data_IF_158390926469
#
_entry.id   IF_158390926469
#
_cell.length_a   1.000
_cell.length_b   1.000
_cell.length_c   1.000
_cell.angle_alpha   90.00
_cell.angle_beta   90.00
_cell.angle_gamma   90.00
#
_symmetry.space_group_name_H-M   'P 1'
#
loop_
_entity.id
_entity.type
_entity.pdbx_description
1 polymer ?
#
# COMPACT_ATOMS: atom_id res chain seq x y z
N UNK A 1 13.06 50.61 -12.82
CA UNK A 1 12.44 49.80 -12.19
C UNK A 1 12.59 48.14 -13.15
N UNK A 2 12.44 47.09 -12.71
CA UNK A 2 13.30 45.94 -13.06
C UNK A 2 11.74 45.61 -13.81
N UNK A 3 10.64 45.52 -14.77
CA UNK A 3 9.29 45.42 -14.93
C UNK A 3 9.52 43.62 -15.04
N UNK A 4 9.99 42.88 -14.06
CA UNK A 4 10.05 41.53 -14.34
C UNK A 4 9.13 40.72 -13.78
N UNK A 5 7.89 40.59 -13.34
CA UNK A 5 6.75 40.26 -12.62
C UNK A 5 7.22 38.51 -12.51
N UNK A 6 8.04 38.62 -11.13
CA UNK A 6 8.05 36.52 -10.78
C UNK A 6 6.65 35.81 -10.83
N UNK A 7 6.75 35.35 -11.80
CA UNK A 7 5.84 34.27 -12.14
C UNK A 7 6.02 33.29 -11.67
N UNK A 8 5.67 33.03 -10.34
CA UNK A 8 5.38 31.30 -10.10
C UNK A 8 4.81 30.55 -10.68
N UNK A 9 6.00 30.06 -11.69
CA UNK A 9 5.18 28.24 -11.91
C UNK A 9 5.04 27.40 -11.10
N UNK A 10 4.39 27.00 -10.68
CA UNK A 10 4.53 25.59 -10.23
C UNK A 10 4.98 24.55 -10.45
N UNK A 11 5.77 23.66 -9.83
CA UNK A 11 6.94 22.80 -10.38
C UNK A 11 5.95 21.36 -10.87
N UNK A 12 6.17 20.48 -11.83
CA UNK A 12 5.24 19.79 -12.06
C UNK A 12 5.41 18.33 -11.03
N UNK A 13 4.70 17.57 -10.83
CA UNK A 13 4.64 16.71 -9.83
C UNK A 13 6.10 15.63 -10.07
N UNK A 14 6.29 15.74 -11.23
CA UNK A 14 8.02 15.20 -11.47
C UNK A 14 9.25 15.49 -11.16
N UNK A 15 8.90 16.89 -10.94
CA UNK A 15 9.97 17.60 -10.28
C UNK A 15 9.87 17.84 -8.88
N UNK A 16 8.38 17.46 -8.18
CA UNK A 16 8.56 17.64 -7.02
C UNK A 16 8.79 16.08 -6.33
N UNK A 17 8.73 15.63 -6.48
CA UNK A 17 9.42 14.12 -6.36
C UNK A 17 10.50 13.92 -6.21
N UNK A 18 11.37 15.11 -6.77
CA UNK A 18 12.76 15.00 -6.82
C UNK A 18 13.48 15.26 -5.96
N UNK A 19 12.79 16.32 -5.46
CA UNK A 19 13.19 17.42 -4.22
C UNK A 19 12.88 16.88 -2.93
N UNK A 20 14.04 17.14 -2.04
CA UNK A 20 14.11 16.28 -0.78
C UNK A 20 13.17 17.07 0.34
N UNK A 21 12.12 16.93 0.82
CA UNK A 21 10.87 17.85 1.46
C UNK A 21 11.44 17.65 3.18
N UNK A 22 11.97 16.75 3.36
CA UNK A 22 12.38 16.23 4.65
C UNK A 22 13.17 17.05 5.30
N UNK A 23 13.17 18.09 6.17
CA UNK A 23 14.30 18.72 6.92
C UNK A 23 14.47 18.29 8.44
N UNK A 24 15.53 17.76 8.65
CA UNK A 24 15.59 17.41 10.40
C UNK A 24 15.19 18.07 11.18
N UNK A 25 14.83 17.81 12.09
CA UNK A 25 14.97 18.88 13.52
C UNK A 25 16.14 18.04 14.30
N UNK A 26 16.26 19.17 15.60
CA UNK A 26 16.66 18.55 16.70
C UNK A 26 16.75 17.27 17.54
N UNK A 27 15.37 17.03 17.58
CA UNK A 27 14.98 15.37 17.76
C UNK A 27 15.94 14.55 17.04
N UNK A 28 15.75 14.34 15.59
CA UNK A 28 15.90 13.44 14.53
C UNK A 28 17.86 13.64 14.98
N UNK A 29 18.31 15.03 14.53
CA UNK A 29 19.91 15.22 14.69
C UNK A 29 20.79 14.38 16.37
N UNK A 30 19.85 14.57 17.12
CA UNK A 30 20.07 13.99 18.49
C UNK A 30 20.59 12.02 18.18
N UNK A 31 19.01 11.75 17.61
CA UNK A 31 18.71 10.36 17.47
C UNK A 31 20.14 9.75 16.63
N UNK A 32 20.26 10.59 15.16
CA UNK A 32 20.92 10.18 14.34
C UNK A 32 22.37 9.83 15.57
N UNK A 33 22.78 11.00 15.77
CA UNK A 33 24.13 10.63 16.81
C UNK A 33 24.35 9.36 17.10
N UNK A 34 23.14 9.05 18.00
CA UNK A 34 23.45 8.03 19.21
C UNK A 34 23.28 6.87 17.50
N UNK A 35 22.68 6.85 16.97
CA UNK A 35 22.47 4.93 15.72
C UNK A 35 23.68 5.43 15.50
N UNK A 36 24.34 6.56 14.77
CA UNK A 36 26.05 6.75 14.21
C UNK A 36 26.89 6.15 15.20
N UNK A 37 26.86 6.28 16.93
CA UNK A 37 27.74 5.41 17.27
C UNK A 37 27.95 4.62 17.77
N UNK A 38 26.39 3.58 17.81
CA UNK A 38 26.09 2.26 17.60
C UNK A 38 26.49 1.66 16.35
N UNK A 39 26.09 2.07 15.34
CA UNK A 39 26.87 1.63 14.34
C UNK A 39 28.77 1.60 14.16
N UNK A 40 29.14 2.75 14.61
CA UNK A 40 31.14 3.12 14.48
C UNK A 40 31.21 1.63 15.72
N UNK A 41 30.69 1.46 16.70
CA UNK A 41 31.12 -0.10 17.68
C UNK A 41 30.45 -0.93 16.94
N UNK A 42 29.54 -0.85 16.17
CA UNK A 42 29.46 -1.89 15.52
C UNK A 42 30.33 -2.50 13.47
N UNK A 43 31.31 -1.39 13.73
CA UNK A 43 32.34 -1.04 12.48
C UNK A 43 31.64 -1.19 11.51
N UNK A 44 30.17 -0.21 10.72
CA UNK A 44 29.42 0.11 10.22
C UNK A 44 29.88 1.82 9.52
N UNK A 45 29.73 1.99 8.73
CA UNK A 45 29.98 3.90 8.28
C UNK A 45 28.86 4.43 8.95
N UNK A 46 28.65 5.74 9.51
CA UNK A 46 28.19 6.40 9.66
C UNK A 46 27.02 7.33 8.48
N UNK A 47 26.20 7.42 8.88
CA UNK A 47 24.79 7.92 7.68
C UNK A 47 25.45 9.44 8.15
N UNK A 48 25.20 10.46 6.67
CA UNK A 48 24.83 11.30 7.36
C UNK A 48 23.75 12.10 7.33
N UNK A 49 23.79 13.00 7.22
CA UNK A 49 21.93 14.07 7.48
C UNK A 49 21.40 14.18 6.40
N UNK A 50 22.10 14.66 5.02
CA UNK A 50 21.57 14.24 3.76
C UNK A 50 21.09 13.20 3.52
N UNK A 51 21.63 11.93 3.97
CA UNK A 51 21.31 10.35 3.35
C UNK A 51 20.07 9.93 3.98
N UNK A 52 20.17 10.87 5.85
CA UNK A 52 18.94 10.36 6.37
C UNK A 52 17.66 11.33 5.79
N UNK A 53 17.75 12.52 5.56
CA UNK A 53 16.82 13.09 5.02
C UNK A 53 16.09 12.98 3.67
N UNK A 54 17.51 12.20 2.82
CA UNK A 54 16.68 11.70 1.57
C UNK A 54 16.20 10.48 1.69
N UNK A 55 16.23 9.48 3.03
CA UNK A 55 15.71 8.26 3.11
C UNK A 55 14.19 8.85 3.96
N UNK A 56 14.07 9.54 4.66
CA UNK A 56 12.71 9.95 5.31
C UNK A 56 12.18 10.16 4.14
N UNK A 57 12.59 11.53 3.46
CA UNK A 57 11.46 12.05 2.60
C UNK A 57 10.77 10.93 1.20
N UNK A 58 11.86 9.64 1.44
CA UNK A 58 11.50 8.77 0.19
C UNK A 58 10.54 8.05 0.54
N UNK A 59 10.58 7.72 1.59
CA UNK A 59 9.63 6.71 2.75
C UNK A 59 8.64 7.09 3.04
N UNK A 60 8.29 8.83 3.13
CA UNK A 60 7.25 9.61 3.52
C UNK A 60 6.39 9.51 2.32
N UNK A 61 7.14 9.60 1.12
CA UNK A 61 6.40 9.65 -0.12
C UNK A 61 5.77 8.25 -0.24
N UNK A 62 6.94 7.59 -0.58
CA UNK A 62 5.95 5.99 -0.73
C UNK A 62 4.68 5.95 0.50
N UNK A 63 4.86 6.00 1.21
CA UNK A 63 4.29 5.70 2.48
C UNK A 63 2.71 6.98 1.78
N UNK A 64 3.05 7.91 1.93
CA UNK A 64 1.77 9.18 1.19
C UNK A 64 0.85 8.44 -0.12
N UNK A 65 1.68 7.64 -0.87
CA UNK A 65 1.53 7.25 -2.38
C UNK A 65 0.50 6.09 -1.74
N UNK A 66 0.84 5.37 -1.09
CA UNK A 66 0.00 3.31 -0.44
C UNK A 66 -0.84 4.52 0.21
N UNK A 67 -1.01 5.09 1.42
CA UNK A 67 -2.20 5.72 1.74
C UNK A 67 -3.20 6.67 0.63
N UNK A 68 -2.61 7.42 -0.40
CA UNK A 68 -3.39 7.46 -1.34
C UNK A 68 -4.12 6.90 -2.37
N UNK A 69 -3.40 5.77 -2.82
CA UNK A 69 -3.94 4.92 -3.39
C UNK A 69 -5.28 3.86 -2.95
N UNK A 70 -5.34 3.81 -1.53
CA UNK A 70 -6.00 3.39 -0.36
C UNK A 70 -7.17 4.49 -0.56
N UNK A 71 -6.84 5.57 -0.31
CA UNK A 71 -7.81 6.92 0.35
C UNK A 71 -8.81 7.30 -1.58
N UNK A 72 -8.07 6.73 -2.92
CA UNK A 72 -8.79 7.38 -4.02
C UNK A 72 -9.86 6.17 -3.82
N UNK A 73 -9.33 4.20 -3.52
CA UNK A 73 -10.01 3.47 -3.47
C UNK A 73 -11.45 4.14 -2.07
N UNK A 74 -10.98 4.38 -1.47
CA UNK A 74 -11.45 4.73 0.36
C UNK A 74 -12.45 6.10 0.06
N UNK A 75 -12.27 7.28 -0.95
CA UNK A 75 -13.05 8.35 -0.82
C UNK A 75 -14.39 7.66 -2.05
N UNK A 76 -14.60 7.02 -2.70
CA UNK A 76 -15.55 6.47 -3.38
C UNK A 76 -16.26 5.77 -1.55
N UNK A 77 -15.78 5.70 -0.38
CA UNK A 77 -16.52 4.73 0.50
C UNK A 77 -15.81 5.32 1.45
N UNK A 78 -15.23 6.65 1.68
CA UNK A 78 -15.52 7.51 3.10
C UNK A 78 -16.38 7.92 3.73
N UNK A 79 -17.49 7.46 3.01
CA UNK A 79 -19.20 8.15 4.20
C UNK A 79 -18.91 6.17 4.89
N UNK A 80 -19.28 6.41 6.47
CA UNK A 80 -19.27 5.51 7.58
C UNK A 80 -20.88 4.77 6.10
N UNK A 81 -20.00 3.84 5.84
CA UNK A 81 -20.87 3.25 4.71
C UNK A 81 -21.56 1.76 5.07
N UNK A 82 -23.21 1.66 5.50
CA UNK A 82 -23.76 0.67 5.37
C UNK A 82 -23.45 0.01 4.28
N UNK A 83 -22.64 0.47 3.48
CA UNK A 83 -23.09 -0.40 1.77
C UNK A 83 -21.48 -0.66 1.62
N UNK A 84 -20.73 -0.86 2.48
CA UNK A 84 -19.67 -1.54 1.69
C UNK A 84 -19.57 -2.90 1.08
N UNK A 85 -18.95 -2.81 -0.38
CA UNK A 85 -19.05 -3.25 -1.10
C UNK A 85 -18.09 -4.60 -1.26
N UNK A 86 -18.02 -5.86 -1.14
CA UNK A 86 -17.02 -6.64 -1.75
C UNK A 86 -16.05 -6.24 -3.14
N UNK A 87 -14.87 -5.82 -3.34
CA UNK A 87 -14.11 -6.03 -4.25
C UNK A 87 -14.00 -6.55 -5.41
N UNK A 88 -14.75 -7.83 -5.11
CA UNK A 88 -14.35 -9.51 -6.19
C UNK A 88 -15.88 -9.29 -6.96
N UNK A 89 -16.67 -9.22 -6.56
CA UNK A 89 -18.39 -9.53 -6.58
C UNK A 89 -18.82 -8.25 -6.45
N UNK A 90 -18.54 -6.80 -6.31
CA UNK A 90 -19.22 -5.33 -6.55
C UNK A 90 -20.55 -5.12 -5.57
N UNK A 91 -20.81 -6.76 -4.62
CA UNK A 91 -21.81 -6.42 -4.26
C UNK A 91 -21.79 -6.08 -2.58
N UNK A 92 -22.76 -5.63 -2.01
CA UNK A 92 -22.85 -4.97 -0.91
C UNK A 92 -23.31 -6.45 0.47
N UNK A 93 -24.26 -7.36 0.04
CA UNK A 93 -24.76 -8.36 0.85
C UNK A 93 -24.23 -9.28 1.26
N UNK A 94 -24.59 -8.88 2.86
CA UNK A 94 -23.53 -10.05 3.99
C UNK A 94 -24.93 -10.25 4.88
N UNK A 95 -24.62 -11.97 4.35
CA UNK A 95 -25.22 -13.41 4.71
C UNK A 95 -24.29 -13.48 6.34
N UNK A 96 -25.54 -14.36 7.22
CA UNK A 96 -24.45 -14.72 8.47
C UNK A 96 -23.48 -15.99 8.12
N UNK A 97 -23.65 -16.43 6.89
CA UNK A 97 -22.37 -17.49 6.25
C UNK A 97 -21.86 -16.79 4.92
N UNK A 98 -21.61 -15.80 4.45
CA UNK A 98 -21.03 -15.17 3.97
C UNK A 98 -20.76 -14.12 4.52
N UNK A 99 -20.06 -13.28 5.07
CA UNK A 99 -19.64 -12.03 5.79
C UNK A 99 -18.70 -11.28 4.82
N UNK A 100 -18.80 -10.11 4.90
CA UNK A 100 -17.22 -9.14 4.27
C UNK A 100 -16.67 -9.24 5.40
N UNK A 101 -15.45 -9.27 5.10
CA UNK A 101 -13.72 -9.50 5.20
C UNK A 101 -13.21 -8.12 5.34
N UNK A 102 -12.89 -7.73 6.34
CA UNK A 102 -12.38 -6.19 6.12
C UNK A 102 -10.63 -6.62 6.17
N UNK A 103 -9.29 -6.59 5.49
CA UNK A 103 -8.12 -6.35 5.90
C UNK A 103 -7.62 -5.50 6.93
N UNK A 104 -7.40 -5.87 7.93
CA UNK A 104 -6.53 -4.76 9.14
C UNK A 104 -5.34 -4.06 8.82
N UNK A 105 -4.31 -4.41 7.31
CA UNK A 105 -3.41 -3.20 7.07
C UNK A 105 -3.82 -2.65 6.27
N UNK A 106 -4.47 -3.40 5.30
CA UNK A 106 -5.46 -2.12 3.57
C UNK A 106 -6.60 -2.02 3.39
N UNK A 107 -7.08 -2.45 4.52
CA UNK A 107 -8.60 -1.76 4.32
C UNK A 107 -9.47 -2.45 3.05
N UNK A 108 -9.08 -3.64 2.70
CA UNK A 108 -9.48 -5.14 1.71
C UNK A 108 -10.65 -5.41 2.00
N UNK A 109 -12.05 -4.90 1.28
CA UNK A 109 -13.12 -5.45 1.63
C UNK A 109 -13.40 -6.93 0.78
N UNK A 110 -13.71 -8.25 0.83
CA UNK A 110 -13.89 -9.07 0.35
C UNK A 110 -14.80 -9.71 1.47
N UNK A 111 -16.01 -10.86 0.37
CA UNK A 111 -17.10 -11.79 0.83
C UNK A 111 -15.89 -12.73 1.30
N UNK A 112 -15.87 -13.72 2.44
CA UNK A 112 -15.64 -14.69 2.75
C UNK A 112 -15.30 -16.16 1.90
N UNK A 113 -16.40 -16.18 0.88
CA UNK A 113 -16.37 -17.11 -0.14
C UNK A 113 -15.82 -16.75 -1.57
N UNK A 114 -16.04 -14.88 -1.87
CA UNK A 114 -15.28 -14.71 -2.84
C UNK A 114 -13.62 -14.56 -3.09
N UNK A 115 -12.93 -14.72 -1.52
CA UNK A 115 -11.90 -14.73 -1.77
C UNK A 115 -11.00 -15.91 -0.99
N UNK A 116 -12.01 -17.21 -0.85
CA UNK A 116 -12.08 -18.43 -0.22
C UNK A 116 -11.20 -18.12 1.13
N UNK A 117 -11.83 -17.57 1.87
CA UNK A 117 -11.50 -17.44 3.21
C UNK A 117 -12.21 -18.94 4.42
N UNK A 118 -11.05 -20.48 4.14
CA UNK A 118 -12.03 -21.16 5.19
C UNK A 118 -12.49 -21.14 6.17
N UNK A 119 -11.84 -20.40 7.35
CA UNK A 119 -12.85 -19.80 8.68
C UNK A 119 -12.19 -18.46 8.93
N UNK A 120 -12.84 -17.48 9.50
CA UNK A 120 -12.65 -16.48 9.91
C UNK A 120 -12.00 -16.54 11.73
N UNK A 121 -10.85 -15.79 11.34
CA UNK A 121 -10.04 -15.74 12.77
C UNK A 121 -10.36 -15.13 13.89
N UNK A 122 -10.35 -15.89 14.82
CA UNK A 122 -10.98 -14.73 16.16
C UNK A 122 -10.67 -13.54 16.31
N UNK A 123 -9.64 -13.10 15.52
CA UNK A 123 -8.19 -11.83 15.93
C UNK A 123 -8.17 -10.99 13.98
N UNK A 124 -7.32 -10.71 14.15
CA UNK A 124 -7.24 -9.93 13.25
C UNK A 124 -6.85 -10.29 12.35
N UNK A 125 -7.64 -9.97 10.89
CA UNK A 125 -7.44 -10.70 9.66
C UNK A 125 -7.06 -9.91 8.69
N UNK A 126 -5.79 -10.43 7.61
CA UNK A 126 -4.88 -10.14 6.71
C UNK A 126 -5.14 -11.10 5.57
N UNK A 127 -5.25 -10.05 4.62
CA UNK A 127 -5.08 -10.74 3.41
C UNK A 127 -4.09 -11.58 2.72
N UNK A 128 -3.76 -11.83 1.68
CA UNK A 128 -2.89 -12.98 1.49
C UNK A 128 -1.50 -11.88 1.12
N UNK A 129 -1.40 -10.87 0.27
CA UNK A 129 -0.60 -9.56 -0.10
C UNK A 129 0.03 -9.41 1.41
N UNK A 130 -1.03 -8.55 2.63
CA UNK A 130 -0.09 -8.25 3.51
C UNK A 130 0.58 -9.08 4.45
N UNK A 131 -0.13 -10.37 4.47
CA UNK A 131 1.08 -11.47 5.17
C UNK A 131 1.77 -12.03 4.50
N UNK A 132 2.29 -11.74 3.17
CA UNK A 132 3.64 -11.97 2.55
C UNK A 132 4.29 -11.06 2.18
N UNK A 133 4.13 -9.93 2.10
CA UNK A 133 4.84 -8.60 1.19
C UNK A 133 3.81 -7.46 2.28
N UNK A 134 4.25 -6.63 3.52
CA UNK A 134 3.45 -6.27 4.24
C UNK A 134 3.52 -4.14 3.77
N UNK A 135 4.85 -4.63 3.06
CA UNK A 135 5.39 -2.98 2.82
C UNK A 135 6.01 -3.41 1.23
N UNK A 136 5.55 -4.14 0.21
CA UNK A 136 5.62 -3.96 -0.74
C UNK A 136 4.23 -3.86 -1.50
N UNK A 137 4.31 -3.34 -3.04
CA UNK A 137 3.44 -3.58 -3.59
C UNK A 137 4.05 -4.54 -4.19
N UNK A 138 2.55 -4.94 -5.11
CA UNK A 138 2.48 -6.08 -5.79
C UNK A 138 1.77 -6.03 -6.99
N UNK A 139 2.41 -6.73 -8.57
CA UNK A 139 1.89 -6.40 -9.71
C UNK A 139 0.82 -7.33 -10.24
N UNK A 140 -0.33 -7.24 -10.39
CA UNK A 140 -0.87 -8.60 -11.21
C UNK A 140 -0.41 -8.56 -12.60
N UNK A 141 0.14 -10.09 -12.89
CA UNK A 141 0.48 -10.16 -13.79
C UNK A 141 -0.86 -9.93 -15.11
N UNK A 142 -1.57 -10.34 -14.80
CA UNK A 142 -2.80 -10.38 -15.75
C UNK A 142 -3.51 -8.87 -16.10
N UNK A 143 -3.29 -7.45 -15.99
CA UNK A 143 -3.76 -6.31 -16.15
C UNK A 143 -2.68 -5.21 -15.06
N UNK A 144 -2.59 -4.30 -15.86
CA UNK A 144 -1.65 -2.91 -15.39
C UNK A 144 -2.11 -2.69 -14.14
N UNK A 145 -3.16 -3.03 -12.81
CA UNK A 145 -4.06 -2.54 -11.90
C UNK A 145 -2.88 -2.96 -10.75
N UNK A 146 -2.63 -2.17 -10.07
CA UNK A 146 -1.95 -2.80 -8.79
C UNK A 146 -2.73 -2.74 -7.21
N UNK A 147 -3.98 -2.35 -7.10
CA UNK A 147 -4.84 -2.26 -6.48
C UNK A 147 -6.17 -3.16 -6.68
N UNK A 148 -6.80 -3.97 -5.19
CA UNK A 148 -7.46 -4.86 -5.22
C UNK A 148 -6.93 -6.36 -4.44
N UNK A 149 -8.38 -7.02 -4.63
CA UNK A 149 -7.52 -8.74 -4.42
C UNK A 149 -6.70 -9.85 -4.62
N UNK A 150 -5.84 -9.42 -4.25
CA UNK A 150 -4.45 -10.89 -4.75
C UNK A 150 -4.40 -12.14 -4.40
N UNK A 151 -4.28 -13.07 -5.09
CA UNK A 151 -3.64 -14.56 -4.89
C UNK A 151 -1.98 -14.18 -5.46
N UNK A 152 -1.70 -15.38 -4.57
CA UNK A 152 0.08 -16.06 -5.00
C UNK A 152 -0.74 -16.79 -6.32
N UNK A 153 0.09 -16.42 -7.42
CA UNK A 153 -0.13 -17.77 -8.60
C UNK A 153 1.11 -19.05 -8.24
N UNK A 154 0.68 -20.58 -9.08
CA UNK A 154 2.12 -21.20 -9.16
C UNK A 154 3.26 -20.86 -9.15
N UNK A 155 3.75 -19.94 -10.04
CA UNK A 155 5.11 -19.13 -9.90
C UNK A 155 5.42 -18.73 -9.26
N UNK A 156 4.90 -18.01 -8.09
CA UNK A 156 5.32 -17.31 -6.68
C UNK A 156 4.74 -15.91 -7.38
N UNK A 157 3.83 -15.46 -9.07
CA UNK A 157 3.34 -13.98 -9.24
C UNK A 157 2.38 -13.81 -8.24
N UNK A 158 1.75 -12.35 -8.45
CA UNK A 158 0.54 -11.67 -8.05
C UNK A 158 -0.17 -11.57 -8.97
N UNK A 159 -2.12 -12.26 -8.84
CA UNK A 159 -2.89 -11.99 -9.84
C UNK A 159 -4.20 -11.71 -8.86
N UNK A 160 -4.97 -10.71 -9.72
CA UNK A 160 -6.40 -10.33 -8.72
C UNK A 160 -7.05 -11.67 -8.76
N UNK A 161 -7.79 -11.80 -8.23
CA UNK A 161 -8.75 -12.95 -7.82
C UNK A 161 -9.81 -12.80 -8.99
N UNK A 162 -10.34 -11.26 -9.23
CA UNK A 162 -10.85 -10.80 -10.69
C UNK A 162 -10.95 -11.31 -12.02
N UNK A 163 -9.45 -10.90 -11.87
CA UNK A 163 -8.59 -11.28 -13.16
C UNK A 163 -8.67 -12.77 -13.87
N UNK A 164 -8.24 -13.66 -12.24
CA UNK A 164 -8.30 -14.72 -12.83
C UNK A 164 -9.68 -15.46 -12.72
N UNK A 165 -10.99 -14.80 -12.68
CA UNK A 165 -12.38 -15.09 -12.72
C UNK A 165 -12.84 -14.93 -13.97
N UNK A 166 -12.04 -14.22 -14.72
CA UNK A 166 -12.67 -13.65 -16.01
C UNK A 166 -11.83 -13.28 -17.18
N UNK A 167 -10.40 -14.44 -17.32
CA UNK A 167 -9.84 -14.85 -18.12
C UNK A 167 -10.02 -16.65 -17.78
N UNK A 168 -10.59 -16.68 -19.41
CA UNK A 168 -11.07 -18.84 -19.13
C UNK A 168 -9.81 -19.34 -19.17
N UNK A 169 -8.97 -18.92 -19.10
CA UNK A 169 -7.48 -19.72 -19.00
C UNK A 169 -6.95 -20.25 -17.78
N UNK A 170 -7.17 -18.80 -17.02
CA UNK A 170 -6.70 -18.84 -15.83
C UNK A 170 -7.56 -19.94 -14.43
N UNK A 171 -6.76 -20.74 -13.79
CA UNK A 171 -7.94 -21.62 -12.91
C UNK A 171 -7.42 -21.26 -11.66
N UNK A 172 -7.91 -21.37 -10.46
CA UNK A 172 -7.49 -21.65 -9.52
C UNK A 172 -7.47 -23.09 -8.93
N UNK A 173 -6.19 -23.73 -8.46
CA UNK A 173 -6.12 -24.77 -7.67
C UNK A 173 -6.55 -25.44 -6.83
N UNK A 174 -7.20 -24.36 -5.88
CA UNK A 174 -8.40 -24.69 -5.02
C UNK A 174 -8.95 -23.78 -4.90
N UNK A 175 -10.30 -24.45 -5.29
CA UNK A 175 -11.49 -23.78 -5.48
C UNK A 175 -12.57 -23.53 -4.22
N UNK A 176 -12.02 -24.31 -2.52
CA UNK A 176 -12.49 -24.18 -1.44
C UNK A 176 -11.69 -24.02 -0.54
#
# INVERSE_FOLDING_TARGET
MPNSYIRFIEKSVEELDTEVEYDMDEEDAAWLQIMNERRESSGLAGISIESFELLMDRLEKESYFLVQMNKEVDSSLAVIDDEAVCSICLDGECQNSNVILFCDMCNLAVHQDCYGVPYIPEGQWLCRRCLHSPSCMVDCVLCPNNCGAFKQTDRGLWAHVVCALWIPEVRFANTV
#
